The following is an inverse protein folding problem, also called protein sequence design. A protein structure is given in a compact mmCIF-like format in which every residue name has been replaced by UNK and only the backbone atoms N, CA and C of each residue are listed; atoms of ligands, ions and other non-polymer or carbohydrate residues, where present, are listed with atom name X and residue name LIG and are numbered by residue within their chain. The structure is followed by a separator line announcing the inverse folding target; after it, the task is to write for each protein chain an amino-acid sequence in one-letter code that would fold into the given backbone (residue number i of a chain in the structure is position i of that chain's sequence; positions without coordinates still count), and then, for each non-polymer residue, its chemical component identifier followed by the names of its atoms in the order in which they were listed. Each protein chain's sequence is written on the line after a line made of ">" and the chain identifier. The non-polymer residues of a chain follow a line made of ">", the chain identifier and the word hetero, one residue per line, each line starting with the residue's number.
data_IF_468733312959
#
_entry.id   IF_468733312959
#
_cell.length_a   1.000
_cell.length_b   1.000
_cell.length_c   1.000
_cell.angle_alpha   90.00
_cell.angle_beta   90.00
_cell.angle_gamma   90.00
#
_symmetry.space_group_name_H-M   'P 1'
#
loop_
_entity.id
_entity.type
_entity.pdbx_description
1 polymer ?
#
# COMPACT_ATOMS: atom_id res chain seq x y z
N UNK A 1 0.15 -6.82 11.96
CA UNK A 1 0.05 -7.87 11.10
C UNK A 1 0.38 -7.25 9.24
N UNK A 2 1.25 -8.29 9.07
CA UNK A 2 1.47 -8.14 7.40
C UNK A 2 0.41 -8.67 6.66
N UNK A 3 -0.17 -7.93 5.51
CA UNK A 3 -1.51 -8.49 5.05
C UNK A 3 -0.75 -9.04 3.40
N UNK A 4 -0.05 -8.11 2.88
CA UNK A 4 0.81 -8.42 1.87
C UNK A 4 2.18 -7.71 1.49
N UNK A 5 3.07 -7.83 1.10
CA UNK A 5 4.29 -6.61 0.55
C UNK A 5 4.19 -7.62 -0.98
N UNK A 6 4.62 -6.34 -1.81
CA UNK A 6 4.73 -6.49 -3.32
C UNK A 6 6.26 -5.06 -3.91
N UNK A 7 7.05 -6.01 -4.64
CA UNK A 7 7.43 -4.42 -5.18
C UNK A 7 6.74 -3.97 -6.10
N UNK A 8 6.58 -2.58 -6.43
CA UNK A 8 5.50 -1.66 -7.65
C UNK A 8 5.99 -2.11 -8.63
N UNK A 9 5.01 -2.54 -9.65
CA UNK A 9 4.92 -2.88 -11.10
C UNK A 9 4.74 -1.30 -11.96
N UNK A 10 4.99 -1.02 -13.26
CA UNK A 10 4.41 0.33 -13.83
C UNK A 10 2.92 0.29 -13.56
N UNK A 11 2.31 -0.62 -13.91
CA UNK A 11 0.59 -0.66 -13.60
C UNK A 11 0.40 0.24 -12.21
N UNK A 12 1.26 -0.46 -10.96
CA UNK A 12 1.00 -0.10 -9.83
C UNK A 12 1.12 1.59 -10.00
N UNK A 13 1.87 1.93 -10.29
CA UNK A 13 2.73 3.67 -10.43
C UNK A 13 1.34 4.26 -11.24
N UNK A 14 1.40 4.07 -12.04
CA UNK A 14 0.13 4.38 -13.06
C UNK A 14 -1.29 4.28 -13.23
N UNK A 15 -1.49 3.61 -12.38
CA UNK A 15 -3.16 3.07 -12.50
C UNK A 15 -3.81 2.61 -10.92
N UNK A 16 -3.21 1.81 -10.81
CA UNK A 16 -3.74 0.85 -9.06
C UNK A 16 -3.19 0.57 -9.02
N UNK A 17 -2.73 -0.06 -7.54
CA UNK A 17 -2.27 -1.28 -6.55
C UNK A 17 -3.16 -1.98 -6.75
N UNK A 18 -2.61 -3.58 -7.59
CA UNK A 18 -3.00 -5.02 -7.20
C UNK A 18 -3.03 -5.48 -5.69
N UNK A 19 -3.75 -6.09 -5.56
CA UNK A 19 -4.37 -6.75 -3.90
C UNK A 19 -4.26 -8.19 -4.30
N UNK A 20 -3.99 -8.88 -3.16
CA UNK A 20 -4.05 -10.31 -2.86
C UNK A 20 -5.72 -10.65 -2.57
N UNK A 21 -6.79 -11.61 -3.50
CA UNK A 21 -7.65 -11.72 -2.96
C UNK A 21 -7.99 -12.39 -1.71
N UNK A 22 -7.03 -13.13 -1.67
CA UNK A 22 -7.07 -13.79 0.35
C UNK A 22 -7.14 -12.88 1.02
N UNK A 23 -6.90 -11.47 1.22
CA UNK A 23 -7.11 -10.78 2.18
C UNK A 23 -8.50 -10.02 2.43
N UNK A 24 -9.14 -9.88 1.42
CA UNK A 24 -10.02 -9.23 1.16
C UNK A 24 -11.17 -9.53 2.22
N UNK A 25 -11.26 -10.48 2.90
CA UNK A 25 -11.98 -11.16 4.27
C UNK A 25 -11.61 -10.10 5.34
N UNK A 26 -10.74 -9.09 5.19
CA UNK A 26 -10.40 -8.35 6.36
C UNK A 26 -10.77 -7.42 6.29
N UNK A 27 -11.51 -7.20 4.87
CA UNK A 27 -11.40 -5.19 5.09
C UNK A 27 -13.30 -5.41 5.27
N UNK A 28 -13.87 -3.66 5.48
CA UNK A 28 -14.61 -3.99 6.23
C UNK A 28 -16.06 -3.79 4.67
N UNK A 29 -16.23 -4.94 3.94
CA UNK A 29 -17.18 -4.50 2.66
C UNK A 29 -18.38 -4.88 3.67
N UNK A 30 -19.49 -4.14 2.97
CA UNK A 30 -20.61 -3.81 3.56
C UNK A 30 -21.61 -4.66 2.49
N UNK A 31 -22.83 -5.63 3.09
CA UNK A 31 -23.57 -6.46 1.88
C UNK A 31 -23.81 -5.76 1.14
N UNK A 32 -23.36 -6.71 -0.15
CA UNK A 32 -23.95 -6.28 -1.19
C UNK A 32 -23.03 -4.95 -2.21
N UNK A 33 -22.12 -4.23 -1.44
CA UNK A 33 -21.09 -3.41 -1.71
C UNK A 33 -20.46 -4.14 -2.52
N UNK A 34 -19.52 -3.76 -3.92
CA UNK A 34 -18.36 -3.99 -4.31
C UNK A 34 -16.78 -3.22 -4.38
N UNK A 35 -17.12 -2.02 -3.55
CA UNK A 35 -15.66 -1.77 -3.05
C UNK A 35 -15.88 -1.36 -1.24
N UNK A 36 -14.55 -1.18 -0.91
CA UNK A 36 -14.42 -0.59 0.66
C UNK A 36 -13.77 0.79 0.64
N UNK A 37 -14.24 1.41 1.44
CA UNK A 37 -13.21 3.12 1.70
C UNK A 37 -12.30 2.25 2.80
N UNK A 38 -10.73 2.58 3.07
CA UNK A 38 -10.05 2.00 4.06
C UNK A 38 -9.11 3.66 4.24
N UNK A 39 -9.51 3.53 5.45
CA UNK A 39 -8.59 4.69 6.08
C UNK A 39 -7.19 3.92 6.41
N UNK A 40 -5.80 4.55 6.16
CA UNK A 40 -4.79 4.10 6.46
C UNK A 40 -3.47 5.20 6.20
N UNK A 41 -3.49 4.58 7.92
CA UNK A 41 -1.89 5.44 8.04
C UNK A 41 -0.32 4.92 7.85
N UNK A 42 0.26 6.33 7.42
CA UNK A 42 1.34 5.85 6.47
C UNK A 42 2.48 6.03 7.61
N UNK A 43 3.94 5.87 7.33
CA UNK A 43 4.68 5.66 8.46
C UNK A 43 5.40 7.29 9.00
N UNK A 44 5.23 8.18 8.72
CA UNK A 44 4.91 9.47 8.91
C UNK A 44 3.41 10.01 9.51
N UNK A 45 2.34 8.80 9.84
CA UNK A 45 1.56 9.17 10.73
C UNK A 45 0.54 10.19 9.66
N UNK A 46 0.39 10.53 8.40
CA UNK A 46 -0.21 10.70 7.68
C UNK A 46 -1.38 9.98 7.30
N UNK A 47 -2.72 10.11 6.98
CA UNK A 47 -3.95 9.43 7.02
C UNK A 47 -4.45 9.60 5.43
N UNK A 48 -4.44 8.06 5.03
CA UNK A 48 -4.62 8.11 3.06
C UNK A 48 -6.00 7.25 3.19
N UNK A 49 -6.83 7.62 2.29
CA UNK A 49 -8.28 6.94 2.09
C UNK A 49 -7.75 6.19 1.13
N UNK A 50 -7.91 4.83 0.90
CA UNK A 50 -7.68 3.74 -0.08
C UNK A 50 -9.38 3.44 -0.94
N UNK A 51 -9.70 3.44 -1.81
CA UNK A 51 -10.81 2.50 -2.57
C UNK A 51 -10.30 1.39 -2.77
N UNK A 52 -10.57 0.23 -2.34
CA UNK A 52 -10.41 -1.26 -2.64
C UNK A 52 -11.73 -1.68 -3.26
N UNK A 53 -11.74 -2.27 -5.01
CA UNK A 53 -12.70 -2.26 -5.35
C UNK A 53 -12.20 -4.32 -5.84
N UNK A 54 -13.34 -4.77 -5.61
CA UNK A 54 -13.42 -6.18 -6.15
C UNK A 54 -14.26 -6.70 -7.52
N UNK A 55 -14.55 -7.13 -8.31
CA UNK A 55 -15.94 -7.62 -9.28
C UNK A 55 -16.06 -8.79 -9.26
N UNK A 56 -16.89 -9.42 -9.52
CA UNK A 56 -17.60 -10.63 -9.84
C UNK A 56 -16.50 -11.05 -11.32
N UNK A 57 -16.10 -12.21 -11.49
CA UNK A 57 -15.68 -12.60 -12.64
C UNK A 57 -14.49 -13.26 -12.47
N UNK A 58 -14.04 -13.81 -13.46
CA UNK A 58 -12.63 -14.94 -13.78
C UNK A 58 -11.32 -14.16 -13.73
N UNK A 59 -11.52 -13.11 -13.86
CA UNK A 59 -10.53 -12.11 -14.02
C UNK A 59 -10.39 -11.32 -12.75
N UNK A 60 -11.33 -10.98 -11.92
CA UNK A 60 -11.49 -9.80 -10.88
C UNK A 60 -10.67 -9.45 -9.92
N UNK A 61 -9.10 -9.54 -10.27
CA UNK A 61 -8.13 -9.16 -9.53
C UNK A 61 -8.80 -8.02 -8.16
N UNK A 62 -8.59 -7.86 -7.35
CA UNK A 62 -9.08 -6.17 -6.75
C UNK A 62 -7.84 -5.29 -6.22
N UNK A 63 -8.33 -4.44 -6.71
CA UNK A 63 -6.86 -3.17 -6.71
C UNK A 63 -7.50 -2.02 -5.74
N UNK A 64 -6.85 -1.49 -4.99
CA UNK A 64 -6.51 0.12 -4.89
C UNK A 64 -6.70 1.25 -5.67
N UNK A 65 -7.91 1.78 -5.76
CA UNK A 65 -8.13 2.68 -7.46
C UNK A 65 -7.99 3.95 -6.37
N UNK A 66 -9.19 4.78 -6.14
CA UNK A 66 -8.99 6.13 -5.66
C UNK A 66 -8.35 6.00 -4.42
N UNK A 67 -7.85 7.28 -4.52
CA UNK A 67 -6.76 7.83 -3.39
C UNK A 67 -5.12 7.33 -3.42
N UNK A 68 -4.98 6.01 -4.41
CA UNK A 68 -3.65 5.03 -4.88
C UNK A 68 -2.58 6.30 -5.32
N UNK A 69 -3.15 6.65 -6.73
CA UNK A 69 -2.37 7.43 -7.34
C UNK A 69 -2.21 8.53 -6.50
N UNK A 70 -3.26 9.86 -6.11
CA UNK A 70 -2.57 10.13 -5.13
C UNK A 70 -1.47 10.20 -4.42
N UNK A 71 -1.50 9.09 -3.58
CA UNK A 71 -0.67 8.60 -2.73
C UNK A 71 0.61 8.45 -3.08
N UNK A 72 0.96 7.74 -4.65
CA UNK A 72 2.13 7.86 -5.35
C UNK A 72 2.45 8.74 -5.89
N UNK A 73 2.07 9.57 -6.06
CA UNK A 73 2.56 11.19 -6.38
C UNK A 73 2.75 12.12 -5.38
N UNK A 74 2.00 12.34 -3.91
CA UNK A 74 2.62 12.74 -2.59
C UNK A 74 3.79 12.06 -2.42
N UNK A 75 4.21 10.86 -2.48
CA UNK A 75 5.37 10.18 -2.14
C UNK A 75 6.09 9.54 -2.71
N UNK A 76 6.32 10.33 -4.31
CA UNK A 76 6.89 10.08 -5.41
C UNK A 76 7.31 8.90 -5.34
N UNK A 77 6.36 8.00 -5.32
CA UNK A 77 6.82 6.18 -5.58
C UNK A 77 7.21 5.86 -6.59
N UNK A 78 8.24 4.56 -6.95
CA UNK A 78 8.45 4.34 -7.96
C UNK A 78 8.58 2.81 -8.44
N UNK A 79 8.98 2.81 -9.76
CA UNK A 79 9.15 1.01 -9.67
C UNK A 79 10.14 0.35 -9.12
N UNK A 80 9.60 -0.83 -8.63
CA UNK A 80 10.32 -1.15 -7.77
C UNK A 80 10.87 -1.15 -6.29
N UNK A 81 9.75 0.46 -5.81
CA UNK A 81 9.35 0.50 -4.41
C UNK A 81 9.07 -0.55 -3.55
N UNK A 82 8.93 -1.04 -2.30
CA UNK A 82 8.42 -2.49 -2.17
C UNK A 82 7.33 -1.62 -1.11
N UNK A 83 6.26 -1.90 -1.19
CA UNK A 83 5.11 -1.22 -0.31
C UNK A 83 4.34 -2.74 0.61
N UNK A 84 4.13 -2.13 1.37
CA UNK A 84 3.93 -3.80 2.80
C UNK A 84 2.45 -2.78 2.78
N UNK A 85 1.48 -4.06 3.67
CA UNK A 85 0.45 -3.07 3.78
C UNK A 85 0.02 -3.78 4.86
N UNK A 86 -0.32 -3.59 5.84
CA UNK A 86 -0.44 -3.89 7.54
C UNK A 86 -2.14 -3.81 8.40
N UNK A 87 -2.42 -4.47 8.68
CA UNK A 87 -3.62 -4.46 9.68
C UNK A 87 -2.78 -4.14 10.89
N UNK A 88 -3.22 -3.49 12.06
CA UNK A 88 -3.70 -3.87 13.12
C UNK A 88 -4.21 -4.37 14.19
N UNK A 89 -3.52 -5.45 15.14
CA UNK A 89 -4.12 -6.75 16.08
C UNK A 89 -4.65 -6.11 17.15
N UNK A 90 -5.17 -5.07 17.39
CA UNK A 90 -5.73 -4.40 18.34
C UNK A 90 -6.62 -3.74 17.68
N UNK A 91 -7.96 -4.28 18.70
CA UNK A 91 -9.44 -3.68 18.10
C UNK A 91 -9.79 -2.27 19.18
N UNK A 92 -8.94 -1.33 19.49
CA UNK A 92 -9.30 -0.53 19.47
C UNK A 92 -8.29 0.69 18.94
N UNK A 93 -7.39 0.18 17.74
CA UNK A 93 -6.73 1.02 17.10
C UNK A 93 -7.93 1.98 15.91
N UNK A 94 -8.14 2.86 16.70
CA UNK A 94 -8.99 4.12 15.47
C UNK A 94 -8.90 3.69 14.02
N UNK A 95 -7.41 3.82 13.78
CA UNK A 95 -7.09 3.27 12.47
C UNK A 95 -6.30 1.91 11.87
N UNK A 96 -7.29 1.13 11.78
CA UNK A 96 -6.72 -0.24 11.92
C UNK A 96 -5.46 -1.02 10.73
N UNK A 97 -5.40 0.18 9.55
CA UNK A 97 -4.59 -0.21 8.67
C UNK A 97 -3.38 0.97 8.50
N UNK A 98 -2.49 0.17 8.14
CA UNK A 98 -0.73 0.41 8.22
C UNK A 98 -0.13 0.57 6.40
N UNK A 99 0.67 1.66 5.81
CA UNK A 99 1.08 1.50 4.83
C UNK A 99 2.73 1.77 5.05
N UNK A 100 3.59 0.73 4.58
CA UNK A 100 5.06 1.36 4.49
C UNK A 100 5.79 1.07 3.40
N UNK A 101 6.38 2.29 2.76
CA UNK A 101 7.02 1.85 1.41
C UNK A 101 8.38 2.46 1.44
N UNK A 102 9.18 1.13 1.01
CA UNK A 102 10.79 1.12 1.09
C UNK A 102 11.17 1.12 -0.32
N UNK A 103 12.60 1.72 -0.14
CA UNK A 103 12.69 2.35 -1.36
C UNK A 103 14.37 1.83 -1.33
N UNK A 104 15.01 0.81 -2.31
CA UNK A 104 16.21 0.23 -2.44
C UNK A 104 17.49 1.30 -3.19
N UNK A 105 17.72 1.41 -1.51
CA UNK A 105 18.84 2.66 -2.47
C UNK A 105 20.14 2.44 -2.89
N UNK A 106 20.51 1.39 -2.48
CA UNK A 106 22.01 0.33 -2.48
C UNK A 106 21.83 -1.15 -2.73
N UNK A 107 22.88 -1.89 -3.33
CA UNK A 107 23.48 -3.04 -2.55
C UNK A 107 24.86 -2.71 -1.87
N UNK A 108 25.23 -3.12 -0.54
CA UNK A 108 26.30 -3.15 0.10
C UNK A 108 26.76 -4.79 0.29
N UNK A 109 27.73 -5.31 -0.02
CA UNK A 109 28.58 -6.56 0.40
C UNK A 109 27.59 -7.49 0.38
N UNK A 110 26.69 -7.47 -0.94
CA UNK A 110 25.83 -8.25 -1.22
C UNK A 110 24.24 -8.32 -0.52
N UNK A 111 24.01 -7.08 0.28
CA UNK A 111 23.07 -7.43 0.79
C UNK A 111 22.08 -5.73 0.39
N UNK A 112 21.01 -6.17 0.33
CA UNK A 112 20.28 -4.71 -0.27
C UNK A 112 19.67 -4.21 1.01
N UNK A 113 20.37 -2.72 0.56
CA UNK A 113 19.95 -1.63 1.67
C UNK A 113 18.32 -0.95 1.13
N UNK A 114 17.37 -0.93 2.15
CA UNK A 114 16.13 -0.37 2.03
C UNK A 114 15.88 1.00 3.14
N UNK A 115 15.27 1.83 2.50
CA UNK A 115 15.04 3.00 3.37
C UNK A 115 13.54 3.30 3.45
N UNK A 116 13.19 4.01 4.10
CA UNK A 116 11.32 3.86 4.09
C UNK A 116 11.52 6.15 3.37
N UNK A 117 10.62 5.65 2.26
CA UNK A 117 10.51 6.60 1.36
C UNK A 117 10.49 7.99 2.30
N UNK A 118 9.26 7.69 3.31
CA UNK A 118 9.20 8.94 4.03
C UNK A 118 10.56 9.61 4.98
N UNK A 119 11.53 8.98 4.82
CA UNK A 119 13.14 8.73 5.48
C UNK A 119 14.08 9.36 4.36
N UNK A 120 13.91 9.54 3.11
CA UNK A 120 15.03 9.60 2.12
C UNK A 120 15.47 10.75 1.71
N UNK A 121 14.56 11.73 2.23
CA UNK A 121 14.98 13.48 2.59
C UNK A 121 16.10 13.63 3.60
N UNK A 122 16.26 12.54 4.76
CA UNK A 122 17.48 12.60 5.89
C UNK A 122 18.98 12.22 5.09
N UNK A 123 18.49 11.71 3.97
CA UNK A 123 19.85 11.44 3.21
C UNK A 123 20.05 12.01 1.76
N UNK A 124 19.24 13.32 2.13
CA UNK A 124 19.69 14.07 0.39
C UNK A 124 18.85 13.24 -0.72
N UNK A 125 17.81 12.87 -0.49
CA UNK A 125 17.54 11.83 -1.65
C UNK A 125 15.71 12.62 -1.90
N UNK A 126 15.88 12.60 -3.10
CA UNK A 126 14.49 13.40 -3.44
C UNK A 126 13.99 12.21 -4.52
#
# INVERSE_FOLDING_TARGET
>A
MKLFSKLLTQTDIEKRLSVPTHILHLFPFLDGDRFADLQVKDSSGGLWTFRCIYRDGIYAKPVFSKGWLEFVYAKNLQIDDEVAFHKDKDIEAAVPYRIEVKRKLMRLMGQDIWIEVEQLHLYGLS
#
